data_IF_009000016482
#
_entry.id   IF_009000016482
#
_cell.length_a   1.000
_cell.length_b   1.000
_cell.length_c   1.000
_cell.angle_alpha   90.00
_cell.angle_beta   90.00
_cell.angle_gamma   90.00
#
_symmetry.space_group_name_H-M   'P 1'
#
loop_
_entity.id
_entity.type
_entity.pdbx_description
1 polymer ?
#
# COMPACT_ATOMS: atom_id res chain seq x y z
N UNK A 1 -14.76 -1.81 -21.41
CA UNK A 1 -14.17 -1.85 -20.27
C UNK A 1 -13.53 -0.61 -20.14
N UNK A 2 -13.87 0.58 -18.85
CA UNK A 2 -13.30 1.68 -19.65
C UNK A 2 -12.55 2.33 -18.66
N UNK A 3 -11.72 3.35 -18.64
CA UNK A 3 -10.81 4.29 -17.64
C UNK A 3 -11.72 4.08 -16.21
N UNK A 4 -12.96 3.99 -15.58
CA UNK A 4 -13.50 3.67 -14.48
C UNK A 4 -13.13 2.51 -14.07
N UNK A 5 -12.08 1.03 -15.00
CA UNK A 5 -11.60 0.23 -13.85
C UNK A 5 -10.31 0.81 -13.35
N UNK A 6 -10.16 1.52 -13.49
CA UNK A 6 -8.10 2.07 -13.61
C UNK A 6 -8.25 2.79 -12.38
N UNK A 7 -8.92 3.78 -11.96
CA UNK A 7 -8.76 4.76 -11.02
C UNK A 7 -9.25 4.06 -9.77
N UNK A 8 -10.04 2.98 -9.27
CA UNK A 8 -10.38 2.83 -7.87
C UNK A 8 -9.36 2.85 -6.79
N UNK A 9 -8.06 1.86 -7.91
CA UNK A 9 -6.81 1.25 -6.64
C UNK A 9 -6.39 2.53 -6.31
N UNK A 10 -6.31 3.49 -7.14
CA UNK A 10 -5.51 5.08 -7.01
C UNK A 10 -6.35 5.50 -5.81
N UNK A 11 -7.47 5.86 -6.10
CA UNK A 11 -8.25 7.27 -5.05
C UNK A 11 -8.42 6.38 -3.62
N UNK A 12 -8.53 4.54 -3.46
CA UNK A 12 -8.64 4.19 -2.67
C UNK A 12 -7.45 4.10 -1.60
N UNK A 13 -6.13 3.91 -2.32
CA UNK A 13 -4.77 4.43 -1.57
C UNK A 13 -4.43 5.71 -0.98
N UNK A 14 -5.12 6.81 -1.93
CA UNK A 14 -4.87 8.01 -1.56
C UNK A 14 -5.79 8.67 -0.19
N UNK A 15 -7.08 7.72 -0.23
CA UNK A 15 -8.37 7.91 1.19
C UNK A 15 -7.64 7.17 2.06
N UNK A 16 -7.17 6.24 2.13
CA UNK A 16 -6.68 5.36 3.23
C UNK A 16 -5.69 5.49 3.92
N UNK A 17 -4.45 5.83 2.74
CA UNK A 17 -2.83 5.30 2.94
C UNK A 17 -2.42 7.24 3.41
N UNK A 18 -3.57 7.96 2.60
CA UNK A 18 -3.09 9.46 2.71
C UNK A 18 -3.53 9.91 3.73
N UNK A 19 -4.77 10.43 3.10
CA UNK A 19 -5.92 10.97 4.52
C UNK A 19 -6.20 10.68 5.78
N UNK A 20 -6.88 8.97 5.32
CA UNK A 20 -7.26 8.41 6.98
C UNK A 20 -6.02 7.82 7.66
N UNK A 21 -4.80 7.45 7.28
CA UNK A 21 -4.14 7.11 7.64
C UNK A 21 -2.94 7.98 8.76
N UNK A 22 -2.94 9.17 7.81
CA UNK A 22 -2.34 10.52 8.64
C UNK A 22 -3.37 10.87 9.67
N UNK A 23 -4.33 11.13 9.53
CA UNK A 23 -5.11 11.66 10.75
C UNK A 23 -4.80 10.44 11.67
N UNK A 24 -5.48 9.42 11.81
CA UNK A 24 -5.33 8.44 12.37
C UNK A 24 -3.86 8.11 13.50
N UNK A 25 -2.60 8.36 12.39
CA UNK A 25 -1.51 8.37 12.98
C UNK A 25 -0.92 9.39 13.93
N UNK A 26 -1.93 10.91 13.18
CA UNK A 26 -1.40 11.94 14.58
C UNK A 26 -2.07 11.72 15.84
N UNK A 27 -3.29 10.55 15.73
CA UNK A 27 -4.13 11.04 17.03
C UNK A 27 -4.01 9.60 17.96
N UNK A 28 -3.41 8.56 17.51
CA UNK A 28 -3.15 7.07 17.51
C UNK A 28 -1.99 6.54 17.94
N UNK A 29 -1.31 5.58 18.79
CA UNK A 29 0.14 5.24 18.70
C UNK A 29 -0.68 3.64 17.59
N UNK A 30 0.55 3.69 17.04
CA UNK A 30 0.95 2.60 16.10
C UNK A 30 -0.05 1.54 15.87
N UNK A 31 -0.09 0.25 17.24
CA UNK A 31 -0.73 -0.53 16.91
C UNK A 31 -2.60 -0.21 16.88
N UNK A 32 -3.04 0.80 17.48
CA UNK A 32 -4.44 1.28 17.02
C UNK A 32 -4.43 1.58 15.54
N UNK A 33 -3.83 2.58 15.19
CA UNK A 33 -3.58 3.03 13.72
C UNK A 33 -3.93 1.90 13.06
N UNK A 34 -2.96 0.77 13.37
CA UNK A 34 -3.29 -0.48 12.62
C UNK A 34 -4.84 -1.02 12.28
N UNK A 35 -4.90 -1.26 13.58
CA UNK A 35 -6.47 -2.06 14.16
C UNK A 35 -7.40 -1.04 13.47
N UNK A 36 -7.80 -0.02 13.34
CA UNK A 36 -8.44 0.92 13.03
C UNK A 36 -8.45 1.10 11.37
N UNK A 37 -7.73 1.23 10.93
CA UNK A 37 -7.45 1.27 9.73
C UNK A 37 -7.37 -0.05 8.82
N UNK A 38 -7.60 -1.29 9.61
CA UNK A 38 -8.36 -2.60 9.13
C UNK A 38 -9.62 -2.47 9.36
N UNK A 39 -10.37 -2.14 10.20
CA UNK A 39 -11.48 -2.00 10.67
C UNK A 39 -12.41 -1.36 9.25
N UNK A 40 -12.01 0.09 9.41
CA UNK A 40 -12.11 0.78 8.20
C UNK A 40 -11.47 0.30 6.37
N UNK A 41 -11.07 -0.72 6.74
CA UNK A 41 -11.15 -0.58 4.88
C UNK A 41 -11.56 -2.16 5.00
N UNK A 42 -11.77 -2.95 6.12
CA UNK A 42 -13.00 -4.31 5.84
C UNK A 42 -13.96 -3.58 5.67
N UNK A 43 -14.52 -2.40 6.83
CA UNK A 43 -15.95 -2.22 5.98
C UNK A 43 -16.85 -1.56 4.91
N UNK A 44 -15.25 -1.57 4.28
CA UNK A 44 -16.04 -1.22 2.94
C UNK A 44 -15.89 -1.99 1.78
N UNK A 45 -14.77 -3.21 1.99
CA UNK A 45 -14.74 -4.22 1.17
C UNK A 45 -15.84 -5.30 1.64
N UNK A 46 -14.55 -6.39 2.66
CA UNK A 46 -15.61 -6.85 3.72
C UNK A 46 -14.40 -7.64 4.53
N UNK A 47 -14.82 -7.38 5.54
CA UNK A 47 -14.37 -7.92 6.96
C UNK A 47 -13.61 -9.63 6.77
N UNK A 48 -14.26 -10.46 6.36
CA UNK A 48 -13.49 -11.62 6.60
C UNK A 48 -13.28 -11.77 4.46
N UNK A 49 -12.21 -10.98 4.09
CA UNK A 49 -11.85 -11.00 2.76
C UNK A 49 -10.35 -11.00 2.52
N UNK A 50 -9.63 -11.91 1.64
CA UNK A 50 -8.39 -11.90 0.87
C UNK A 50 -7.71 -10.36 1.22
N UNK A 51 -8.99 -9.54 0.28
CA UNK A 51 -8.39 -8.09 0.14
C UNK A 51 -8.51 -7.16 1.55
N UNK A 52 -9.13 -7.84 3.04
CA UNK A 52 -8.66 -7.04 4.08
C UNK A 52 -7.58 -7.03 4.44
N UNK A 53 -7.37 -8.18 3.72
CA UNK A 53 -5.47 -9.09 4.79
C UNK A 53 -4.58 -8.04 3.94
N UNK A 54 -4.51 -8.08 2.63
CA UNK A 54 -4.05 -7.06 1.67
C UNK A 54 -4.04 -5.64 2.31
N UNK A 55 -5.04 -5.26 2.06
CA UNK A 55 -5.26 -3.65 2.63
C UNK A 55 -4.20 -3.37 4.02
N UNK A 56 -4.52 -4.75 4.93
CA UNK A 56 -3.64 -4.35 6.16
C UNK A 56 -1.96 -4.34 5.98
N UNK A 57 -1.85 -5.34 5.29
CA UNK A 57 -0.45 -5.69 4.63
C UNK A 57 -0.11 -4.30 4.15
N UNK A 58 -0.73 -3.81 3.05
CA UNK A 58 -0.09 -1.81 2.81
C UNK A 58 -0.02 -0.70 3.64
N UNK A 59 -0.66 -1.11 4.68
CA UNK A 59 -0.60 -0.13 5.68
C UNK A 59 0.47 -0.17 6.51
N UNK A 60 0.77 -1.23 6.74
CA UNK A 60 2.58 -1.83 6.95
C UNK A 60 3.38 -1.11 6.09
N UNK A 61 3.50 -1.50 5.11
CA UNK A 61 4.47 -1.31 4.33
C UNK A 61 4.37 0.11 4.47
N UNK A 62 3.46 1.51 4.21
CA UNK A 62 3.50 2.56 4.38
C UNK A 62 4.05 3.19 5.34
N UNK A 63 4.18 2.61 6.52
CA UNK A 63 4.35 2.50 8.04
C UNK A 63 6.11 2.27 7.86
N UNK A 64 6.70 1.42 6.83
CA UNK A 64 7.80 1.42 6.80
C UNK A 64 8.65 1.98 6.33
N UNK A 65 7.85 2.22 4.97
CA UNK A 65 8.40 2.89 3.53
C UNK A 65 8.22 4.66 3.48
N UNK A 66 7.35 5.31 4.39
CA UNK A 66 6.92 6.47 5.02
C UNK A 66 6.26 6.72 3.01
N UNK A 67 5.87 6.34 2.56
CA UNK A 67 5.83 6.59 0.88
C UNK A 67 4.43 5.54 1.37
N UNK A 68 3.46 6.29 0.06
CA UNK A 68 2.11 5.54 -0.17
C UNK A 68 2.65 5.03 -1.60
N UNK A 69 3.01 5.43 -2.75
CA UNK A 69 4.01 4.98 -3.48
C UNK A 69 4.15 3.44 -4.00
N UNK A 70 4.50 2.86 -2.98
CA UNK A 70 4.77 1.10 -3.04
C UNK A 70 3.27 0.35 -2.87
N UNK A 71 2.63 0.82 -2.19
CA UNK A 71 1.14 0.46 -2.01
C UNK A 71 0.26 0.79 -3.14
N UNK A 72 0.22 2.05 -3.83
CA UNK A 72 -0.08 2.45 -4.73
C UNK A 72 0.22 1.16 -5.97
N UNK A 73 1.47 1.32 -6.56
CA UNK A 73 1.80 0.77 -7.69
C UNK A 73 1.30 -0.62 -7.30
N UNK A 74 1.70 -1.60 -6.29
CA UNK A 74 1.32 -2.75 -6.13
C UNK A 74 -0.08 -2.85 -6.22
N UNK A 75 -1.27 -2.13 -5.42
CA UNK A 75 -2.72 -2.47 -5.47
C UNK A 75 -3.05 -2.07 -6.98
N UNK A 76 -2.61 -1.08 -8.06
CA UNK A 76 -3.14 -0.61 -9.32
C UNK A 76 -2.68 -2.00 -9.93
N UNK A 77 -1.10 -2.87 -10.06
CA UNK A 77 -1.00 -3.94 -10.47
C UNK A 77 -1.61 -4.85 -10.59
N UNK A 78 -2.12 -5.09 -9.32
CA UNK A 78 -3.21 -6.25 -8.70
C UNK A 78 -4.67 -5.96 -9.53
N UNK A 79 -5.17 -4.93 -10.12
CA UNK A 79 -6.30 -4.75 -10.93
C UNK A 79 -6.22 -4.82 -11.99
N UNK A 80 -5.19 -5.30 -12.81
CA UNK A 80 -4.68 -5.32 -14.69
C UNK A 80 -3.76 -6.47 -14.67
N UNK A 81 -4.61 -7.38 -15.76
CA UNK A 81 -4.10 -8.51 -15.80
C UNK A 81 -2.70 -8.85 -17.20
N UNK A 82 -1.55 -9.41 -16.48
CA UNK A 82 -0.35 -10.18 -16.92
C UNK A 82 0.85 -9.44 -17.38
N UNK A 83 0.82 -7.97 -17.87
CA UNK A 83 2.19 -7.27 -18.24
C UNK A 83 2.65 -6.75 -16.94
N UNK A 84 2.15 -6.10 -16.17
CA UNK A 84 2.69 -5.53 -15.16
C UNK A 84 3.63 -6.86 -13.76
N UNK A 85 3.14 -7.97 -13.96
CA UNK A 85 4.09 -8.57 -13.12
C UNK A 85 5.43 -8.52 -13.20
N UNK A 86 5.76 -8.31 -15.07
CA UNK A 86 7.19 -8.19 -15.05
C UNK A 86 7.90 -7.35 -14.67
N UNK A 87 7.31 -5.96 -14.30
CA UNK A 87 7.56 -4.55 -14.56
C UNK A 87 7.88 -4.34 -12.70
N UNK A 88 6.66 -5.06 -12.05
CA UNK A 88 6.95 -5.31 -10.22
C UNK A 88 8.29 -6.31 -10.24
N UNK A 89 8.85 -7.10 -10.70
CA UNK A 89 9.76 -8.16 -10.51
C UNK A 89 11.00 -7.03 -10.53
N UNK A 90 10.94 -6.59 -11.27
CA UNK A 90 12.15 -5.61 -12.21
C UNK A 90 12.20 -4.21 -10.89
N UNK A 91 11.27 -3.30 -10.66
CA UNK A 91 10.87 -2.29 -9.45
C UNK A 91 10.92 -2.59 -8.57
N UNK A 92 11.01 -4.30 -7.56
CA UNK A 92 11.36 -4.27 -6.41
C UNK A 92 13.20 -4.93 -6.27
N UNK A 93 13.73 -4.94 -7.35
CA UNK A 93 14.92 -5.46 -7.51
C UNK A 93 15.68 -4.19 -7.49
N UNK A 94 15.33 -3.22 -7.87
CA UNK A 94 16.13 -2.00 -8.00
C UNK A 94 15.52 -1.17 -6.60
N UNK A 95 14.49 -1.45 -6.18
CA UNK A 95 14.32 -0.68 -4.61
C UNK A 95 15.21 -1.47 -3.79
N UNK A 96 15.84 -2.40 -3.98
CA UNK A 96 16.42 -3.98 -2.51
C UNK A 96 17.66 -3.25 -2.65
N UNK A 97 18.11 -2.71 -4.04
CA UNK A 97 19.58 -2.81 -4.38
C UNK A 97 19.57 -1.33 -4.15
N UNK A 98 18.61 -0.29 -4.34
CA UNK A 98 19.18 0.94 -4.18
C UNK A 98 18.97 1.30 -2.40
N UNK A 99 18.21 0.60 -1.37
CA UNK A 99 18.04 0.46 -0.34
C UNK A 99 19.71 0.06 0.31
N UNK A 100 20.09 -1.24 -0.49
CA UNK A 100 21.19 -2.06 -0.16
C UNK A 100 22.73 -0.94 -0.26
N UNK A 101 22.60 -0.35 -1.63
CA UNK A 101 23.96 0.36 -2.08
C UNK A 101 23.65 1.82 -0.46
N UNK A 102 22.50 2.45 0.13
CA UNK A 102 22.10 3.04 0.90
C UNK A 102 22.87 2.94 2.14
N UNK A 103 22.96 1.93 2.20
CA UNK A 103 23.09 1.36 3.54
C UNK A 103 24.41 0.61 3.91
N UNK A 104 25.48 0.22 2.51
CA UNK A 104 26.96 0.08 2.45
C UNK A 104 27.79 1.21 2.24
N UNK A 105 27.13 2.80 2.48
CA UNK A 105 27.75 3.98 2.44
C UNK A 105 27.69 4.87 4.00
N UNK A 106 26.96 4.04 4.46
CA UNK A 106 26.75 4.43 5.81
C UNK A 106 27.73 3.90 7.29
N UNK A 107 28.68 2.94 6.89
CA UNK A 107 29.70 2.66 7.49
C UNK A 107 30.76 3.64 6.83
#
# INVERSE_FOLDING_TARGET
>A
MGIYAIQPPIVEELLFRGFILSILSYSFPKKYVIIISLILFGLIHSMISPINVIGTIYCIIVFRTKSILPTMTIHYIQSTNLYQFAFVVTSIIIFEFICSLKKRKSI
#
